data_IF_414869077875
#
_entry.id   IF_414869077875
#
_cell.length_a   1.000
_cell.length_b   1.000
_cell.length_c   1.000
_cell.angle_alpha   90.00
_cell.angle_beta   90.00
_cell.angle_gamma   90.00
#
_symmetry.space_group_name_H-M   'P 1'
#
loop_
_entity.id
_entity.type
_entity.pdbx_description
1 polymer ?
#
# COMPACT_ATOMS: atom_id res chain seq x y z
N UNK A 1 31.36 -15.16 -13.78
CA UNK A 1 30.37 -14.95 -13.70
C UNK A 1 29.42 -15.14 -14.45
N UNK A 2 28.59 -16.26 -15.04
CA UNK A 2 28.26 -16.76 -15.98
C UNK A 2 27.31 -15.98 -16.24
N UNK A 3 27.25 -16.14 -17.48
CA UNK A 3 26.11 -14.79 -18.33
C UNK A 3 24.42 -15.80 -18.00
N UNK A 4 24.70 -16.94 -18.33
CA UNK A 4 23.57 -17.65 -17.85
C UNK A 4 22.48 -17.00 -16.85
N UNK A 5 22.91 -16.19 -15.64
CA UNK A 5 22.61 -16.22 -14.63
C UNK A 5 21.69 -14.83 -14.29
N UNK A 6 22.03 -13.89 -15.76
CA UNK A 6 21.23 -12.54 -15.61
C UNK A 6 20.26 -12.98 -16.99
N UNK A 7 19.82 -13.69 -17.32
CA UNK A 7 18.83 -14.05 -18.32
C UNK A 7 17.87 -14.91 -17.56
N UNK A 8 18.14 -15.24 -16.48
CA UNK A 8 17.31 -15.69 -15.88
C UNK A 8 16.05 -14.67 -14.34
N UNK A 9 16.48 -13.70 -14.66
CA UNK A 9 16.13 -12.77 -14.23
C UNK A 9 14.28 -12.68 -14.64
N UNK A 10 14.36 -12.75 -16.09
CA UNK A 10 12.97 -12.19 -16.38
C UNK A 10 12.26 -10.96 -16.39
N UNK A 11 13.45 -10.12 -16.48
CA UNK A 11 13.52 -8.67 -16.13
C UNK A 11 12.13 -7.94 -17.09
N UNK A 12 12.10 -8.26 -18.04
CA UNK A 12 10.67 -7.66 -19.09
C UNK A 12 9.85 -8.23 -19.00
N UNK A 13 9.71 -9.50 -18.34
CA UNK A 13 8.24 -9.57 -17.83
C UNK A 13 8.25 -9.49 -16.69
N UNK A 14 8.74 -9.22 -15.27
CA UNK A 14 8.63 -8.47 -14.23
C UNK A 14 8.10 -7.40 -14.36
N UNK A 15 9.17 -6.32 -15.14
CA UNK A 15 8.83 -5.22 -15.63
C UNK A 15 7.32 -4.54 -16.08
N UNK A 16 7.21 -5.75 -17.32
CA UNK A 16 5.63 -5.68 -18.06
C UNK A 16 4.63 -6.00 -16.82
N UNK A 17 4.91 -7.26 -16.15
CA UNK A 17 3.29 -7.47 -15.22
C UNK A 17 3.61 -6.44 -13.65
N UNK A 18 4.27 -5.87 -13.27
CA UNK A 18 4.57 -5.04 -12.39
C UNK A 18 4.27 -3.70 -12.82
N UNK A 19 4.43 -2.86 -14.10
CA UNK A 19 3.84 -1.67 -14.56
C UNK A 19 2.29 -1.95 -14.75
N UNK A 20 1.41 -2.93 -15.13
CA UNK A 20 0.23 -3.28 -15.38
C UNK A 20 -0.51 -3.25 -14.15
N UNK A 21 0.12 -3.76 -13.47
CA UNK A 21 -0.49 -4.29 -11.94
C UNK A 21 -0.07 -2.72 -11.18
N UNK A 22 0.80 -1.73 -11.34
CA UNK A 22 0.94 -0.88 -10.73
C UNK A 22 -0.26 -0.01 -11.49
N UNK A 23 -0.45 0.13 -12.28
CA UNK A 23 -2.01 0.65 -12.98
C UNK A 23 -2.94 0.91 -11.56
N UNK A 24 -3.68 -0.51 -11.70
CA UNK A 24 -4.33 -0.80 -11.26
C UNK A 24 -4.52 -0.82 -10.31
N UNK A 25 -3.40 -0.92 -9.20
CA UNK A 25 -3.67 -0.42 -7.73
C UNK A 25 -3.63 0.84 -7.92
N UNK A 26 -2.90 1.49 -8.46
CA UNK A 26 -2.93 3.62 -8.32
C UNK A 26 -4.57 3.67 -8.91
N UNK A 27 -5.24 3.06 -9.82
CA UNK A 27 -7.02 3.13 -10.15
C UNK A 27 -7.50 3.12 -8.65
N UNK A 28 -7.52 2.00 -7.80
CA UNK A 28 -7.97 1.51 -6.62
C UNK A 28 -7.71 2.42 -5.66
N UNK A 29 -6.54 2.73 -5.29
CA UNK A 29 -6.13 4.05 -4.57
C UNK A 29 -6.91 5.55 -4.55
N UNK A 30 -7.09 5.53 -6.06
CA UNK A 30 -7.74 6.99 -6.63
C UNK A 30 -9.02 6.75 -6.57
N UNK A 31 -9.83 5.82 -6.57
CA UNK A 31 -11.02 5.53 -6.25
C UNK A 31 -11.60 5.82 -4.61
N UNK A 32 -10.84 4.59 -3.68
CA UNK A 32 -10.80 4.82 -2.41
C UNK A 32 -10.61 6.11 -2.08
N UNK A 33 -9.71 7.26 -2.27
CA UNK A 33 -9.18 8.43 -1.64
C UNK A 33 -10.52 9.68 -2.30
N UNK A 34 -10.97 9.02 -3.44
CA UNK A 34 -12.09 10.10 -4.01
C UNK A 34 -13.30 9.92 -3.05
N UNK A 35 -13.29 8.36 -3.01
CA UNK A 35 -14.79 7.98 -2.04
C UNK A 35 -14.74 8.21 -0.70
N UNK A 36 -13.73 8.40 -0.01
CA UNK A 36 -13.58 8.61 1.28
C UNK A 36 -12.97 10.59 1.31
N UNK A 37 -13.05 10.91 0.27
CA UNK A 37 -13.11 12.81 -0.07
C UNK A 37 -14.49 13.19 -0.02
N UNK A 38 -15.76 12.54 -0.46
CA UNK A 38 -16.71 13.20 -1.02
C UNK A 38 -17.56 12.59 0.30
N UNK A 39 -18.52 13.63 1.08
CA UNK A 39 -19.26 13.19 2.66
C UNK A 39 -20.85 12.40 2.25
N UNK A 40 -20.55 12.20 0.68
CA UNK A 40 -22.04 11.76 -0.02
C UNK A 40 -21.86 10.34 -0.48
N UNK A 41 -20.57 9.65 -0.72
CA UNK A 41 -19.93 8.39 -0.80
C UNK A 41 -19.19 8.10 0.32
N UNK A 42 -19.10 8.41 1.46
CA UNK A 42 -18.04 8.35 2.39
C UNK A 42 -18.52 7.06 3.48
N UNK A 43 -18.01 5.79 3.53
CA UNK A 43 -18.65 5.17 4.36
C UNK A 43 -19.79 5.60 5.04
N UNK A 44 -21.18 5.38 5.84
CA UNK A 44 -21.34 5.94 6.59
C UNK A 44 -20.87 5.60 8.01
N UNK A 45 -20.57 5.02 8.92
CA UNK A 45 -20.11 4.57 9.86
C UNK A 45 -18.82 5.59 10.54
N UNK A 46 -18.08 6.40 9.20
CA UNK A 46 -17.44 7.17 9.29
C UNK A 46 -17.47 7.98 9.65
N UNK A 47 -19.01 8.58 9.65
CA UNK A 47 -19.61 10.38 9.68
C UNK A 47 -20.67 10.17 10.88
N UNK A 48 -21.32 8.81 11.57
CA UNK A 48 -21.68 8.61 12.26
C UNK A 48 -21.20 8.70 13.86
N UNK A 49 -22.21 9.62 14.76
CA UNK A 49 -21.59 10.38 15.79
C UNK A 49 -21.62 8.97 16.59
N UNK A 50 -22.14 8.26 16.91
CA UNK A 50 -22.15 6.65 17.14
C UNK A 50 -20.53 5.74 17.94
N UNK A 51 -20.82 6.04 16.41
CA UNK A 51 -18.81 5.49 16.17
C UNK A 51 -17.72 6.51 16.20
N UNK A 52 -17.67 7.63 16.75
CA UNK A 52 -16.72 8.84 17.08
C UNK A 52 -15.92 8.07 17.81
N UNK A 53 -15.83 7.70 19.28
CA UNK A 53 -15.59 7.11 20.28
C UNK A 53 -14.16 5.99 18.96
N UNK A 54 -14.56 5.07 18.89
CA UNK A 54 -13.92 3.71 17.91
C UNK A 54 -13.15 4.66 17.01
N UNK A 55 -13.82 5.46 16.15
CA UNK A 55 -12.79 6.64 15.26
C UNK A 55 -11.61 7.00 16.17
N UNK A 56 -11.59 7.60 16.97
CA UNK A 56 -10.90 7.94 17.83
C UNK A 56 -9.38 7.16 18.44
N UNK A 57 -10.36 6.11 18.96
CA UNK A 57 -8.81 4.95 20.21
C UNK A 57 -8.64 4.47 18.62
N UNK A 58 -9.19 3.98 17.70
CA UNK A 58 -8.57 3.50 16.35
C UNK A 58 -7.65 3.84 15.71
N UNK A 59 -7.72 5.22 15.68
CA UNK A 59 -6.94 6.05 14.83
C UNK A 59 -5.32 6.31 15.76
N UNK A 60 -5.83 6.27 17.01
CA UNK A 60 -5.02 6.78 17.94
C UNK A 60 -3.65 5.91 18.69
N UNK A 61 -4.73 4.82 18.36
CA UNK A 61 -3.53 2.98 18.69
C UNK A 61 -3.47 2.27 17.46
N UNK A 62 -3.13 3.03 16.18
CA UNK A 62 -2.90 2.39 15.13
C UNK A 62 -1.17 2.24 15.11
N UNK A 63 -0.79 0.85 14.91
CA UNK A 63 -1.53 -0.42 14.31
C UNK A 63 -1.59 -1.04 15.80
N UNK A 64 -1.21 -0.72 16.79
CA UNK A 64 -1.43 -1.58 17.97
C UNK A 64 -2.62 -1.62 18.91
N UNK A 65 -3.45 -1.95 18.17
CA UNK A 65 -5.62 -2.19 18.78
C UNK A 65 -5.49 -2.96 19.38
N UNK A 66 -5.68 -2.88 20.95
CA UNK A 66 -6.21 -4.17 21.63
C UNK A 66 -7.64 -3.70 21.52
N UNK A 67 -8.05 -4.81 20.96
CA UNK A 67 -9.58 -5.11 20.68
C UNK A 67 -10.15 -5.93 21.56
N UNK A 68 -9.75 -6.79 22.27
CA UNK A 68 -10.12 -7.59 23.63
C UNK A 68 -10.54 -7.10 25.21
N UNK A 69 -9.27 -6.06 25.02
CA UNK A 69 -9.30 -5.53 26.74
C UNK A 69 -10.21 -3.78 26.46
N UNK A 70 -10.49 -3.27 24.77
CA UNK A 70 -10.89 -1.90 24.74
C UNK A 70 -12.69 -1.87 24.15
N UNK A 71 -12.91 -2.89 24.94
CA UNK A 71 -14.68 -2.99 24.12
C UNK A 71 -15.62 -1.83 24.35
N UNK A 72 -15.42 -1.12 26.03
CA UNK A 72 -15.64 0.23 25.95
C UNK A 72 -15.81 0.95 24.86
N UNK A 73 -14.79 1.44 24.08
CA UNK A 73 -14.71 2.02 23.10
C UNK A 73 -14.68 1.64 21.21
N UNK A 74 -14.48 0.00 21.01
CA UNK A 74 -15.36 -0.98 20.11
C UNK A 74 -16.24 -1.46 20.21
N UNK A 75 -17.74 -0.69 20.96
CA UNK A 75 -18.22 -1.49 21.31
C UNK A 75 -19.35 -1.29 19.88
N UNK A 76 -19.64 0.09 19.47
CA UNK A 76 -20.13 0.29 17.98
C UNK A 76 -19.91 -0.49 17.05
N UNK A 77 -18.17 -0.64 16.72
CA UNK A 77 -17.88 -1.52 15.82
C UNK A 77 -17.99 -3.13 16.19
N UNK A 78 -18.14 -3.52 17.27
CA UNK A 78 -18.50 -4.86 17.82
C UNK A 78 -20.22 -5.29 17.23
N UNK A 79 -20.98 -4.02 17.18
CA UNK A 79 -22.55 -4.15 17.09
C UNK A 79 -22.58 -4.18 15.60
N UNK A 80 -22.13 -3.63 14.85
CA UNK A 80 -22.52 -3.44 12.78
C UNK A 80 -20.85 -4.40 12.21
N UNK A 81 -20.03 -5.00 12.69
CA UNK A 81 -19.01 -5.57 12.28
C UNK A 81 -19.04 -6.47 11.14
N UNK A 82 -20.49 -7.13 10.93
CA UNK A 82 -20.32 -7.53 9.52
C UNK A 82 -20.91 -6.92 8.60
N UNK A 83 -21.16 -5.52 8.51
CA UNK A 83 -21.35 -4.47 7.83
C UNK A 83 -20.33 -3.88 7.52
N UNK A 84 -19.65 -3.55 8.53
CA UNK A 84 -18.28 -2.80 8.06
C UNK A 84 -17.25 -4.33 7.50
N UNK A 85 -17.26 -5.28 7.70
CA UNK A 85 -16.25 -5.77 7.37
C UNK A 85 -16.72 -6.04 5.67
N UNK A 86 -17.93 -6.23 5.12
CA UNK A 86 -18.97 -6.60 4.08
C UNK A 86 -18.28 -5.27 3.23
N UNK A 87 -18.47 -3.96 3.92
CA UNK A 87 -18.02 -2.62 2.69
C UNK A 87 -16.58 -2.31 2.74
N UNK A 88 -15.87 -2.43 4.13
CA UNK A 88 -13.85 -2.62 3.84
C UNK A 88 -13.27 -3.70 3.72
N UNK A 89 -14.10 -4.86 3.05
CA UNK A 89 -12.83 -5.87 2.85
C UNK A 89 -12.32 -5.72 1.31
N UNK A 90 -12.95 -4.59 0.14
CA UNK A 90 -12.27 -4.61 -0.64
C UNK A 90 -11.24 -3.50 -0.66
N UNK A 91 -11.46 -2.40 0.45
CA UNK A 91 -10.43 -1.23 0.55
C UNK A 91 -9.69 -1.85 1.39
N UNK A 92 -9.61 -2.98 2.36
CA UNK A 92 -8.11 -3.23 3.03
C UNK A 92 -7.72 -4.07 1.83
N UNK A 93 -8.24 -4.86 1.03
CA UNK A 93 -7.35 -6.12 0.57
C UNK A 93 -6.78 -5.30 -0.86
N UNK A 94 -7.27 -3.77 -1.01
CA UNK A 94 -6.65 -3.05 -2.05
C UNK A 94 -5.81 -2.10 -1.16
N UNK A 95 -5.42 -2.07 -0.33
CA UNK A 95 -4.32 -1.56 1.07
C UNK A 95 -3.21 -2.70 1.06
N UNK A 96 -3.40 -3.93 1.24
CA UNK A 96 -2.81 -5.23 0.76
C UNK A 96 -2.26 -5.27 -0.02
N UNK A 97 -2.99 -4.97 -1.34
CA UNK A 97 -2.14 -5.06 -2.48
C UNK A 97 -1.37 -4.00 -2.69
N UNK A 98 -1.48 -3.03 -2.62
CA UNK A 98 -0.28 -2.35 -2.27
C UNK A 98 1.12 -2.09 -1.58
N UNK A 99 0.58 -3.31 -0.50
CA UNK A 99 2.03 -3.69 0.55
C UNK A 99 2.96 -4.61 -0.37
N UNK A 100 2.02 -5.54 -0.96
CA UNK A 100 2.53 -6.27 -1.84
C UNK A 100 3.35 -6.05 -3.09
N UNK A 101 2.40 -4.68 -3.58
CA UNK A 101 3.24 -4.13 -4.72
C UNK A 101 4.45 -3.68 -4.15
N UNK A 102 4.31 -3.21 -3.64
CA UNK A 102 5.55 -2.47 -2.89
C UNK A 102 6.75 -3.75 -2.98
N UNK A 103 6.80 -4.76 -2.21
CA UNK A 103 7.57 -5.95 -2.16
C UNK A 103 7.94 -6.21 -3.46
N UNK A 104 7.38 -6.42 -4.18
CA UNK A 104 7.66 -6.85 -5.41
C UNK A 104 8.47 -5.95 -6.07
N UNK A 105 8.38 -5.08 -6.44
CA UNK A 105 8.83 -3.55 -6.68
C UNK A 105 10.34 -3.72 -6.21
N UNK A 106 10.38 -3.61 -5.05
CA UNK A 106 11.98 -3.83 -4.47
C UNK A 106 12.61 -4.85 -4.54
N UNK A 107 12.08 -6.35 -4.33
CA UNK A 107 12.52 -7.08 -4.97
C UNK A 107 13.41 -6.94 -6.23
N UNK A 108 12.26 -6.89 -7.19
CA UNK A 108 12.96 -5.86 -8.63
C UNK A 108 14.35 -4.95 -8.85
N UNK A 109 14.25 -3.95 -7.89
CA UNK A 109 14.88 -2.83 -8.12
C UNK A 109 16.02 -3.21 -7.72
N UNK A 110 15.90 -4.02 -6.31
CA UNK A 110 17.57 -4.58 -6.05
C UNK A 110 18.48 -5.45 -6.87
N UNK A 111 17.09 -6.60 -7.57
CA UNK A 111 17.86 -7.29 -8.83
C UNK A 111 18.44 -6.14 -9.79
N UNK A 112 17.70 -5.20 -10.37
CA UNK A 112 18.29 -4.17 -11.31
C UNK A 112 19.58 -4.12 -10.87
N UNK A 113 19.87 -3.69 -9.60
CA UNK A 113 21.39 -2.73 -9.06
C UNK A 113 22.29 -3.75 -9.17
N UNK A 114 21.46 -5.33 -9.04
CA UNK A 114 22.92 -5.95 -9.11
C UNK A 114 23.48 -6.73 -9.96
N UNK A 115 22.49 -6.95 -10.92
CA UNK A 115 23.07 -6.91 -12.31
C UNK A 115 23.58 -5.58 -13.13
N UNK A 116 23.48 -4.85 -12.64
CA UNK A 116 24.25 -3.38 -12.73
C UNK A 116 23.77 -3.26 -14.47
N UNK A 117 22.70 -3.51 -14.75
CA UNK A 117 21.90 -2.74 -15.85
C UNK A 117 22.30 -1.49 -16.14
N UNK A 118 22.55 -1.49 -17.58
CA UNK A 118 22.75 -0.31 -18.79
C UNK A 118 21.44 0.69 -19.05
N UNK A 119 21.13 1.21 -18.95
CA UNK A 119 20.14 2.29 -19.25
C UNK A 119 20.86 3.29 -20.33
N UNK A 120 19.53 3.37 -21.45
CA UNK A 120 20.31 4.55 -22.50
C UNK A 120 18.88 4.19 -23.71
N UNK A 121 17.92 4.97 -23.61
CA UNK A 121 16.44 5.54 -23.80
C UNK A 121 16.54 5.26 -25.46
N UNK A 122 18.02 5.63 -25.90
CA UNK A 122 18.16 5.37 -27.18
C UNK A 122 18.41 3.96 -27.95
N UNK A 123 19.08 3.28 -27.16
CA UNK A 123 19.44 1.99 -27.08
C UNK A 123 18.32 0.64 -26.97
N UNK A 124 17.86 0.91 -25.59
CA UNK A 124 17.22 -0.37 -25.15
C UNK A 124 16.11 0.54 -24.26
N UNK A 125 15.10 1.40 -25.24
CA UNK A 125 14.01 1.78 -25.62
C UNK A 125 13.15 1.58 -24.22
N UNK A 126 12.90 0.13 -24.44
CA UNK A 126 11.73 -0.39 -23.66
C UNK A 126 11.79 -0.94 -22.26
N UNK A 127 13.11 -1.16 -21.84
CA UNK A 127 13.71 -1.51 -20.59
C UNK A 127 13.75 0.10 -20.10
N UNK A 128 14.45 0.76 -20.17
CA UNK A 128 14.99 2.07 -19.58
C UNK A 128 13.25 2.64 -19.97
N UNK A 129 12.26 2.84 -20.48
CA UNK A 129 11.22 3.13 -20.45
C UNK A 129 10.76 2.37 -19.41
N UNK A 130 10.19 1.20 -19.75
CA UNK A 130 9.66 0.73 -19.03
C UNK A 130 10.14 0.79 -16.75
N UNK A 131 11.37 0.71 -16.84
CA UNK A 131 12.35 0.94 -15.80
C UNK A 131 11.55 2.66 -15.13
N UNK A 132 11.96 3.45 -15.76
CA UNK A 132 11.26 4.76 -15.39
C UNK A 132 9.55 4.66 -15.05
N UNK A 133 8.55 4.58 -15.80
CA UNK A 133 7.36 4.01 -15.66
C UNK A 133 7.09 3.00 -14.42
N UNK A 134 7.77 2.46 -13.75
CA UNK A 134 7.86 1.34 -12.63
C UNK A 134 7.56 1.97 -11.40
N UNK A 135 8.91 3.36 -11.23
CA UNK A 135 9.65 3.85 -10.78
C UNK A 135 8.44 5.28 -10.52
N UNK A 136 7.90 5.84 -11.25
CA UNK A 136 6.80 6.93 -11.29
C UNK A 136 5.50 6.25 -10.88
N UNK A 137 5.17 5.17 -11.31
CA UNK A 137 3.67 4.46 -10.59
C UNK A 137 4.05 4.36 -9.40
N UNK A 138 4.75 3.70 -9.04
CA UNK A 138 5.42 3.76 -7.57
C UNK A 138 5.29 4.22 -6.72
N UNK A 139 6.04 5.26 -7.39
CA UNK A 139 6.13 6.98 -6.08
C UNK A 139 4.60 7.53 -6.35
N UNK A 140 3.61 7.15 -7.50
CA UNK A 140 2.61 7.52 -7.54
C UNK A 140 1.47 6.95 -6.12
N UNK A 141 1.55 5.86 -6.57
CA UNK A 141 0.72 4.81 -5.66
C UNK A 141 1.29 5.46 -4.10
N UNK A 142 2.35 5.43 -3.17
CA UNK A 142 2.90 5.56 -1.97
C UNK A 142 2.48 6.97 -2.09
N UNK A 143 2.46 8.02 -2.96
CA UNK A 143 1.89 9.58 -2.52
C UNK A 143 0.48 9.77 -2.52
N UNK A 144 0.16 8.51 -3.61
CA UNK A 144 -1.89 8.72 -3.48
C UNK A 144 -2.57 8.15 -2.03
N UNK A 145 -1.89 7.05 -1.53
CA UNK A 145 -1.89 6.03 -0.15
C UNK A 145 -1.98 7.43 1.09
N UNK A 146 -0.83 8.37 0.99
CA UNK A 146 -0.47 9.13 1.92
C UNK A 146 -1.73 10.12 2.22
N UNK A 147 -2.36 10.31 1.00
CA UNK A 147 -3.41 11.06 0.78
C UNK A 147 -4.99 10.82 1.10
N UNK A 148 -4.70 9.59 1.49
CA UNK A 148 -6.12 9.10 2.16
C UNK A 148 -6.22 9.45 3.44
N UNK A 149 -6.84 9.97 4.19
CA UNK A 149 -7.02 10.62 5.42
C UNK A 149 -7.32 9.94 6.22
N UNK A 150 -8.04 8.90 6.12
CA UNK A 150 -8.94 8.16 6.89
C UNK A 150 -7.93 6.72 7.17
N UNK A 151 -7.03 6.43 6.43
CA UNK A 151 -6.37 5.19 6.15
C UNK A 151 -6.17 4.28 7.19
N UNK A 152 -5.73 4.65 8.17
CA UNK A 152 -5.50 4.14 9.84
C UNK A 152 -6.73 3.75 10.31
N UNK A 153 -7.54 4.35 9.85
CA UNK A 153 -9.03 4.06 10.68
C UNK A 153 -9.75 2.73 9.29
N UNK A 154 -9.60 3.10 8.12
CA UNK A 154 -10.30 1.74 7.08
C UNK A 154 -9.38 1.07 7.82
N UNK A 155 -8.06 0.52 7.98
CA UNK A 155 -7.07 -0.81 8.02
C UNK A 155 -7.53 -1.02 8.94
N UNK A 156 -7.55 -0.59 10.26
CA UNK A 156 -8.14 -0.79 11.38
C UNK A 156 -9.19 -0.99 11.91
N UNK A 157 -10.02 -0.54 11.37
CA UNK A 157 -11.61 -0.90 11.96
C UNK A 157 -11.80 -2.27 11.01
N UNK A 158 -11.81 -2.27 10.14
CA UNK A 158 -11.62 -3.75 9.15
C UNK A 158 -11.28 -4.79 10.35
N UNK A 159 -10.21 -4.55 10.35
CA UNK A 159 -9.01 -5.65 11.70
C UNK A 159 -9.96 -5.82 12.50
N UNK A 160 -9.93 -4.53 13.25
CA UNK A 160 -11.11 -5.03 14.40
C UNK A 160 -12.28 -5.63 14.25
N UNK A 161 -13.25 -5.33 13.32
CA UNK A 161 -14.14 -5.85 13.21
C UNK A 161 -14.02 -7.11 12.66
N UNK A 162 -12.75 -7.59 11.58
CA UNK A 162 -12.52 -8.98 11.43
C UNK A 162 -12.10 -9.59 12.57
N UNK A 163 -11.47 -9.69 13.66
CA UNK A 163 -10.90 -10.07 15.12
C UNK A 163 -12.09 -10.82 15.77
N UNK A 164 -13.39 -9.20 15.86
CA UNK A 164 -14.69 -10.28 16.34
C UNK A 164 -15.47 -10.43 16.01
N UNK A 165 -15.11 -10.95 14.56
CA UNK A 165 -15.62 -12.20 13.96
C UNK A 165 -15.59 -13.50 13.63
N UNK A 166 -14.22 -13.70 13.66
CA UNK A 166 -13.01 -14.49 13.37
C UNK A 166 -12.39 -15.21 14.50
N UNK A 167 -12.31 -14.52 15.57
CA UNK A 167 -11.49 -14.04 17.18
C UNK A 167 -10.05 -14.43 16.21
N UNK A 168 -9.33 -13.99 15.32
CA UNK A 168 -7.91 -13.88 15.04
C UNK A 168 -7.86 -12.23 13.82
N UNK A 169 -7.40 -11.51 14.46
CA UNK A 169 -6.50 -10.67 13.39
C UNK A 169 -6.34 -10.93 12.03
N UNK A 170 -6.45 -10.56 11.07
CA UNK A 170 -5.95 -10.58 9.67
C UNK A 170 -4.34 -10.84 9.63
N UNK A 171 -3.92 -11.21 9.04
CA UNK A 171 -1.94 -11.92 9.05
C UNK A 171 -1.64 -10.87 8.09
N UNK A 172 -1.95 -10.00 7.60
CA UNK A 172 -1.45 -8.55 6.69
C UNK A 172 -1.53 -7.59 7.66
N UNK A 173 -1.92 -7.41 8.71
CA UNK A 173 -2.63 -6.25 9.74
C UNK A 173 -1.16 -5.38 10.17
N UNK A 174 -0.52 -6.38 10.72
CA UNK A 174 0.91 -5.93 10.98
C UNK A 174 2.10 -5.04 10.40
N UNK A 175 2.11 -6.06 9.42
CA UNK A 175 2.80 -5.64 8.32
C UNK A 175 2.28 -3.88 7.43
N UNK A 176 0.88 -4.26 7.23
CA UNK A 176 0.19 -3.17 6.33
C UNK A 176 0.50 -1.34 7.53
N UNK A 177 0.33 -2.07 8.45
CA UNK A 177 -0.41 -1.10 9.79
C UNK A 177 1.76 -0.15 9.57
N UNK A 178 2.35 -1.22 9.61
CA UNK A 178 3.68 -0.77 9.70
C UNK A 178 4.17 0.21 8.82
N UNK A 179 4.11 -0.63 7.60
CA UNK A 179 4.33 0.13 5.88
C UNK A 179 3.77 1.55 6.21
N UNK A 180 2.09 1.81 6.64
CA UNK A 180 0.86 2.74 6.99
C UNK A 180 2.16 3.95 7.68
N UNK A 181 2.73 3.22 8.66
CA UNK A 181 3.81 4.54 9.56
C UNK A 181 4.52 4.89 8.76
N UNK A 182 5.56 4.03 7.97
CA UNK A 182 6.99 4.31 7.40
C UNK A 182 6.67 5.55 6.39
N UNK A 183 5.34 5.61 5.53
CA UNK A 183 4.82 6.76 4.70
C UNK A 183 3.99 7.98 5.27
N UNK A 184 4.31 8.10 6.41
CA UNK A 184 3.79 9.34 7.19
C UNK A 184 4.46 10.67 6.80
N UNK A 185 5.64 10.32 6.07
CA UNK A 185 6.69 11.35 5.55
C UNK A 185 6.93 10.95 4.29
N UNK A 186 6.40 10.33 2.99
CA UNK A 186 6.49 9.93 1.90
C UNK A 186 7.13 10.15 1.25
N UNK A 187 7.65 11.48 0.80
CA UNK A 187 8.83 11.82 0.10
C UNK A 187 10.35 11.61 1.27
N UNK A 188 10.38 11.55 2.27
CA UNK A 188 11.71 11.63 2.86
C UNK A 188 11.87 9.95 2.50
N UNK A 189 10.82 9.06 3.31
CA UNK A 189 11.16 7.61 3.00
C UNK A 189 11.40 6.92 1.49
N UNK A 190 10.79 7.45 0.40
CA UNK A 190 10.95 7.25 -1.07
C UNK A 190 12.49 7.38 -0.99
N UNK A 191 13.09 8.65 -0.73
CA UNK A 191 14.25 9.48 -0.71
C UNK A 191 15.28 8.65 -0.38
N UNK A 192 15.17 7.64 0.93
CA UNK A 192 16.08 7.18 1.69
C UNK A 192 16.03 5.40 1.24
N UNK A 193 14.59 4.91 0.30
CA UNK A 193 14.45 3.86 -0.12
C UNK A 193 15.13 4.17 -1.86
N UNK A 194 15.01 4.80 -2.55
CA UNK A 194 15.79 5.28 -3.47
C UNK A 194 17.33 5.51 -3.03
N UNK A 195 17.85 6.03 -2.18
CA UNK A 195 19.60 5.50 -1.76
C UNK A 195 20.44 4.33 -2.51
N UNK A 196 20.18 3.17 -2.68
CA UNK A 196 20.61 2.27 -2.98
C UNK A 196 20.65 2.43 -4.70
N UNK A 197 19.51 2.62 -5.36
CA UNK A 197 19.31 2.94 -6.60
C UNK A 197 19.56 3.87 -7.18
N UNK A 198 20.52 4.92 -6.47
CA UNK A 198 20.39 6.62 -7.21
C UNK A 198 21.38 5.90 -8.14
N UNK A 199 22.44 5.34 -9.08
CA UNK A 199 23.17 5.23 -9.90
C UNK A 199 22.25 3.95 -10.73
N UNK A 200 21.47 3.43 -11.22
CA UNK A 200 20.47 3.14 -12.09
C UNK A 200 19.95 3.82 -12.18
N UNK A 201 19.09 4.60 -11.79
CA UNK A 201 18.19 5.87 -11.37
C UNK A 201 18.91 7.13 -12.58
N UNK A 202 19.63 7.33 -11.80
CA UNK A 202 20.20 8.26 -12.89
C UNK A 202 20.81 8.09 -14.09
N UNK A 203 21.32 6.85 -14.41
CA UNK A 203 21.91 6.30 -15.71
C UNK A 203 20.93 6.64 -16.25
N UNK A 204 19.04 6.14 -15.69
CA UNK A 204 18.48 6.04 -16.66
C UNK A 204 17.82 7.45 -17.02
N UNK A 205 17.68 8.43 -16.68
CA UNK A 205 17.52 9.52 -16.93
C UNK A 205 17.75 10.63 -17.47
#
# INVERSE_FOLDING_TARGET
MSLTSAYQHKLAEKLTILNDRGQGVLIRMYNIKKTCSDPKSKPPFLLEKSMEPSLKYINKKFPNIDVRNSTQHLGPVHREKAEIIRFLTNYYQSFVDVMEFRDHVYELLNTIDACQCHFDINLNFDFTRSYLDLIVTYTSVILLLSRIEDRRILIGMYNCAHEMLHGHGDPSFARLGQMVLEYDHPLKKLTEEFGPHTKAVSGAL
#
